data_IF_523526257963
#
_entry.id   IF_523526257963
#
_cell.length_a   1.000
_cell.length_b   1.000
_cell.length_c   1.000
_cell.angle_alpha   90.00
_cell.angle_beta   90.00
_cell.angle_gamma   90.00
#
_symmetry.space_group_name_H-M   'P 1'
#
loop_
_entity.id
_entity.type
_entity.pdbx_description
1 polymer ?
#
# COMPACT_ATOMS: atom_id res chain seq x y z
N UNK A 1 38.25 -20.28 -75.61
CA UNK A 1 36.84 -20.01 -75.09
C UNK A 1 36.63 -19.28 -73.52
N UNK A 2 37.20 -17.97 -73.65
CA UNK A 2 37.59 -17.41 -72.81
C UNK A 2 36.29 -15.92 -72.98
N UNK A 3 36.24 -15.93 -73.94
CA UNK A 3 35.28 -14.64 -74.60
C UNK A 3 34.41 -14.52 -73.81
N UNK A 4 33.90 -15.86 -74.10
CA UNK A 4 32.26 -16.42 -73.76
C UNK A 4 32.10 -16.22 -72.54
N UNK A 5 32.51 -16.35 -71.29
CA UNK A 5 33.19 -16.04 -69.75
C UNK A 5 32.85 -14.66 -69.74
N UNK A 6 33.41 -13.75 -70.46
CA UNK A 6 33.38 -12.37 -69.63
C UNK A 6 31.83 -11.60 -69.98
N UNK A 7 31.36 -12.50 -71.51
CA UNK A 7 30.19 -12.00 -71.75
C UNK A 7 29.10 -12.63 -70.66
N UNK A 8 28.90 -13.39 -70.11
CA UNK A 8 28.30 -14.35 -69.30
C UNK A 8 28.16 -13.61 -67.81
N UNK A 9 29.87 -12.92 -67.06
CA UNK A 9 29.66 -12.29 -66.19
C UNK A 9 28.95 -10.78 -66.29
N UNK A 10 29.52 -9.98 -67.64
CA UNK A 10 28.96 -9.19 -68.17
C UNK A 10 27.22 -8.86 -67.97
N UNK A 11 26.24 -9.58 -68.43
CA UNK A 11 24.67 -9.70 -68.53
C UNK A 11 24.63 -10.17 -67.22
N UNK A 12 25.15 -11.20 -66.26
CA UNK A 12 24.74 -11.35 -64.95
C UNK A 12 25.11 -10.03 -64.15
N UNK A 13 25.90 -9.62 -63.94
CA UNK A 13 25.84 -8.11 -63.29
C UNK A 13 25.28 -6.56 -64.05
N UNK A 14 24.50 -7.00 -65.25
CA UNK A 14 23.80 -5.72 -65.71
C UNK A 14 22.62 -6.28 -65.14
N UNK A 15 21.97 -7.55 -64.77
CA UNK A 15 20.90 -8.33 -64.70
C UNK A 15 20.92 -7.49 -63.05
N UNK A 16 21.89 -8.23 -62.07
CA UNK A 16 21.96 -7.56 -60.98
C UNK A 16 21.60 -5.61 -60.68
N UNK A 17 22.64 -5.05 -61.76
CA UNK A 17 22.23 -3.85 -61.51
C UNK A 17 20.40 -3.07 -61.61
N UNK A 18 20.07 -3.80 -62.72
CA UNK A 18 19.14 -3.55 -63.17
C UNK A 18 18.26 -3.81 -61.68
N UNK A 19 17.92 -5.21 -61.36
CA UNK A 19 17.26 -5.14 -59.96
C UNK A 19 17.59 -4.55 -58.67
N UNK A 20 18.33 -3.47 -58.74
CA UNK A 20 19.08 -2.29 -57.84
C UNK A 20 18.58 -1.32 -58.29
N UNK A 21 18.08 -0.94 -59.47
CA UNK A 21 17.76 0.15 -59.85
C UNK A 21 16.15 -0.10 -60.02
N UNK A 22 15.42 -1.34 -59.90
CA UNK A 22 14.47 -1.41 -59.84
C UNK A 22 13.39 -1.76 -57.78
N UNK A 23 14.05 -1.63 -57.26
CA UNK A 23 14.65 -1.87 -55.26
C UNK A 23 14.63 -0.41 -55.08
N UNK A 24 14.86 0.40 -55.91
CA UNK A 24 15.43 1.66 -55.43
C UNK A 24 14.08 2.77 -55.74
N UNK A 25 13.30 2.22 -57.00
CA UNK A 25 12.39 3.07 -57.51
C UNK A 25 10.88 1.92 -56.99
N UNK A 26 11.21 1.07 -56.43
CA UNK A 26 9.56 0.18 -56.03
C UNK A 26 9.96 0.42 -53.99
N UNK A 27 10.94 1.12 -53.62
CA UNK A 27 10.89 1.46 -52.01
C UNK A 27 10.33 2.65 -52.11
N UNK A 28 9.37 3.77 -52.60
CA UNK A 28 8.69 4.80 -52.47
C UNK A 28 7.54 4.01 -52.04
N UNK A 29 7.71 4.12 -50.84
CA UNK A 29 6.37 4.21 -49.98
C UNK A 29 5.12 2.69 -50.01
N UNK A 30 5.86 1.26 -49.59
CA UNK A 30 5.06 0.15 -48.75
C UNK A 30 4.52 1.45 -47.74
N UNK A 31 3.09 1.95 -47.93
CA UNK A 31 2.36 2.41 -47.14
C UNK A 31 2.63 2.16 -45.48
N UNK A 32 3.19 3.29 -44.66
CA UNK A 32 3.01 2.92 -43.22
C UNK A 32 1.78 1.70 -42.55
N UNK A 33 0.96 1.54 -43.47
CA UNK A 33 -0.40 0.58 -43.03
C UNK A 33 0.06 -0.47 -43.74
N UNK A 34 0.33 -1.16 -44.43
CA UNK A 34 1.55 -1.95 -45.23
C UNK A 34 1.70 -3.04 -44.27
N UNK A 35 3.43 -2.24 -44.13
CA UNK A 35 4.00 -2.98 -42.98
C UNK A 35 2.99 -2.42 -41.20
N UNK A 36 2.49 -1.84 -41.01
CA UNK A 36 1.62 -2.07 -39.72
C UNK A 36 0.67 -3.64 -39.68
N UNK A 37 -0.38 -3.64 -40.89
CA UNK A 37 -1.05 -4.67 -41.03
C UNK A 37 0.40 -6.30 -41.14
N UNK A 38 1.25 -6.14 -42.14
CA UNK A 38 2.08 -7.25 -42.05
C UNK A 38 2.78 -7.72 -40.19
N UNK A 39 3.19 -6.50 -40.18
CA UNK A 39 3.50 -6.75 -38.28
C UNK A 39 2.54 -7.24 -37.72
N UNK A 40 1.33 -6.84 -37.96
CA UNK A 40 0.53 -7.49 -36.87
C UNK A 40 -0.35 -8.63 -37.25
N UNK A 41 -0.19 -9.19 -38.80
CA UNK A 41 0.01 -10.77 -39.33
C UNK A 41 1.27 -11.70 -38.87
N UNK A 42 2.33 -11.14 -38.66
CA UNK A 42 3.33 -11.87 -37.99
C UNK A 42 3.92 -11.86 -36.39
N UNK A 43 2.93 -10.86 -35.59
CA UNK A 43 2.63 -11.02 -33.99
C UNK A 43 1.18 -11.98 -34.14
N UNK A 44 0.21 -12.32 -35.02
CA UNK A 44 -0.76 -13.06 -35.02
C UNK A 44 -0.34 -14.67 -35.23
N UNK A 45 0.66 -14.61 -36.58
CA UNK A 45 1.62 -15.95 -36.47
C UNK A 45 2.67 -16.20 -35.67
N UNK A 46 3.29 -15.78 -34.94
CA UNK A 46 4.00 -15.36 -33.34
C UNK A 46 3.26 -16.16 -32.66
N UNK A 47 1.98 -15.32 -31.97
CA UNK A 47 1.21 -16.17 -30.94
C UNK A 47 0.85 -17.88 -31.30
N UNK A 48 0.56 -18.12 -32.51
CA UNK A 48 -0.56 -19.67 -33.29
C UNK A 48 0.73 -20.49 -33.02
N UNK A 49 1.96 -19.78 -33.27
CA UNK A 49 3.32 -20.66 -33.20
C UNK A 49 4.17 -21.08 -31.98
N UNK A 50 3.63 -19.68 -30.95
CA UNK A 50 4.01 -20.61 -29.66
C UNK A 50 3.09 -21.00 -28.65
N UNK A 51 1.80 -20.84 -29.56
CA UNK A 51 0.63 -22.17 -28.75
C UNK A 51 0.64 -23.12 -29.21
N UNK A 52 1.05 -23.27 -30.32
CA UNK A 52 1.53 -24.77 -30.67
C UNK A 52 2.46 -25.89 -30.23
N UNK A 53 3.42 -24.48 -29.73
CA UNK A 53 4.78 -25.41 -28.94
C UNK A 53 4.47 -25.43 -27.84
N UNK A 54 3.80 -24.35 -27.07
CA UNK A 54 3.28 -25.10 -25.71
C UNK A 54 2.45 -26.34 -25.88
N UNK A 55 1.52 -26.84 -26.63
CA UNK A 55 0.59 -28.09 -27.22
C UNK A 55 1.46 -29.12 -27.22
N UNK A 56 2.33 -28.61 -28.18
CA UNK A 56 3.44 -30.10 -28.33
C UNK A 56 4.79 -30.00 -27.00
N UNK A 57 5.02 -29.30 -26.26
CA UNK A 57 5.13 -29.28 -25.29
C UNK A 57 4.66 -30.36 -24.02
N UNK A 58 3.17 -29.98 -23.77
CA UNK A 58 2.33 -30.51 -23.11
C UNK A 58 1.87 -31.85 -23.85
N UNK A 59 1.92 -31.96 -25.04
CA UNK A 59 1.70 -33.38 -25.38
C UNK A 59 3.26 -34.57 -25.68
N UNK A 60 4.37 -33.99 -25.30
CA UNK A 60 5.54 -34.38 -25.03
C UNK A 60 5.64 -35.07 -23.41
N UNK A 61 5.50 -34.32 -22.85
CA UNK A 61 5.33 -34.10 -20.87
C UNK A 61 4.41 -35.20 -21.02
N UNK A 62 3.63 -34.95 -21.52
CA UNK A 62 1.98 -36.15 -20.82
C UNK A 62 2.41 -37.31 -22.18
N UNK A 63 3.17 -37.61 -23.36
CA UNK A 63 4.04 -38.85 -23.90
C UNK A 63 4.73 -39.27 -23.28
N UNK A 64 5.51 -38.31 -22.45
CA UNK A 64 6.65 -38.77 -21.82
C UNK A 64 6.45 -38.74 -20.27
N UNK A 65 5.51 -38.82 -19.78
CA UNK A 65 4.70 -39.59 -18.53
C UNK A 65 5.53 -40.51 -18.55
N UNK A 66 7.21 -40.73 -17.32
CA UNK A 66 7.05 -42.11 -17.18
C UNK A 66 6.26 -43.23 -16.56
N UNK A 67 6.41 -44.03 -16.98
CA UNK A 67 5.08 -44.97 -16.56
C UNK A 67 6.24 -45.00 -15.03
N UNK A 68 4.71 -43.94 -14.07
CA UNK A 68 5.16 -43.99 -12.67
C UNK A 68 5.80 -45.02 -12.36
N UNK A 69 7.42 -45.25 -11.75
CA UNK A 69 7.45 -46.06 -10.96
C UNK A 69 6.76 -45.96 -10.17
N UNK A 70 6.22 -47.72 -10.14
CA UNK A 70 5.72 -48.06 -9.11
C UNK A 70 6.23 -48.43 -7.78
N UNK A 71 6.01 -46.64 -7.12
CA UNK A 71 7.08 -46.75 -5.91
C UNK A 71 6.40 -47.65 -5.04
N UNK A 72 7.54 -48.40 -4.57
CA UNK A 72 6.82 -50.09 -3.97
C UNK A 72 6.66 -48.91 -2.13
N UNK A 73 5.40 -49.93 -2.24
CA UNK A 73 4.78 -49.47 -0.23
C UNK A 73 5.95 -49.06 0.54
N UNK A 74 7.17 -49.82 0.77
CA UNK A 74 8.28 -49.07 1.40
C UNK A 74 8.62 -47.97 1.06
N UNK A 75 9.09 -47.79 -0.25
CA UNK A 75 10.12 -46.17 -0.89
C UNK A 75 8.73 -45.20 -0.41
N UNK A 76 7.80 -45.59 -0.49
CA UNK A 76 6.45 -44.44 -0.46
C UNK A 76 6.23 -44.22 1.36
N UNK A 77 6.45 -44.92 1.99
CA UNK A 77 6.24 -45.20 3.80
C UNK A 77 7.50 -44.18 4.17
N UNK A 78 9.04 -44.50 3.13
CA UNK A 78 10.10 -43.67 3.87
C UNK A 78 9.60 -42.16 3.23
N UNK A 79 9.57 -41.96 2.16
CA UNK A 79 9.27 -40.51 2.33
C UNK A 79 7.79 -40.20 2.68
N UNK A 80 6.86 -40.36 2.97
CA UNK A 80 5.81 -39.80 3.67
C UNK A 80 6.68 -39.34 5.55
N UNK A 81 8.03 -40.36 6.14
CA UNK A 81 8.74 -40.15 7.45
C UNK A 81 9.67 -39.17 6.79
N UNK A 82 10.23 -38.88 5.76
CA UNK A 82 11.02 -37.84 5.31
C UNK A 82 9.55 -36.48 5.38
N UNK A 83 8.77 -36.58 4.59
CA UNK A 83 7.77 -35.19 4.84
C UNK A 83 7.69 -35.00 6.08
N UNK A 84 6.99 -36.00 6.99
CA UNK A 84 7.01 -35.36 8.20
C UNK A 84 7.85 -34.95 9.26
N UNK A 85 8.91 -35.81 8.69
CA UNK A 85 10.22 -34.77 9.49
C UNK A 85 10.37 -33.23 8.77
N UNK A 86 10.42 -33.16 7.95
CA UNK A 86 10.85 -32.04 7.32
C UNK A 86 9.16 -30.73 7.63
N UNK A 87 8.28 -31.39 7.20
CA UNK A 87 7.06 -30.41 7.64
C UNK A 87 7.17 -29.97 9.41
N UNK A 88 7.86 -30.63 10.34
CA UNK A 88 8.14 -30.65 11.64
C UNK A 88 9.19 -29.63 11.63
N UNK A 89 10.87 -30.11 11.12
CA UNK A 89 11.45 -28.85 11.13
C UNK A 89 10.86 -27.35 10.44
N UNK A 90 10.29 -27.32 9.05
CA UNK A 90 9.60 -26.06 8.83
C UNK A 90 8.77 -25.07 9.97
N UNK A 91 7.52 -26.62 10.88
CA UNK A 91 7.20 -25.57 11.97
C UNK A 91 7.87 -24.70 12.85
N UNK A 92 8.90 -25.55 13.15
CA UNK A 92 9.62 -24.79 14.32
C UNK A 92 10.48 -24.01 13.72
N UNK A 93 11.11 -23.96 12.74
CA UNK A 93 11.75 -23.00 11.63
C UNK A 93 10.60 -20.96 11.82
N UNK A 94 9.66 -21.89 11.85
CA UNK A 94 8.45 -21.28 11.31
C UNK A 94 8.07 -20.00 13.03
N UNK A 95 8.14 -21.27 13.57
CA UNK A 95 8.11 -20.60 15.08
C UNK A 95 9.31 -19.54 15.63
N UNK A 96 10.35 -19.96 15.06
CA UNK A 96 11.88 -19.43 15.73
C UNK A 96 11.59 -18.03 14.87
N UNK A 97 11.23 -18.45 13.54
CA UNK A 97 10.78 -16.64 13.10
C UNK A 97 9.96 -15.68 13.79
N UNK A 98 8.32 -16.39 14.13
CA UNK A 98 7.94 -15.63 14.44
C UNK A 98 7.94 -15.05 15.73
N UNK A 99 8.96 -15.43 17.06
CA UNK A 99 9.38 -15.10 17.76
C UNK A 99 10.31 -14.08 17.64
N UNK A 100 11.20 -14.39 16.42
CA UNK A 100 12.26 -13.31 16.36
C UNK A 100 11.76 -11.96 15.95
N UNK A 101 11.02 -12.35 15.43
CA UNK A 101 10.46 -10.97 14.47
C UNK A 101 9.32 -10.69 15.95
N UNK A 102 8.70 -11.17 16.34
CA UNK A 102 8.10 -10.09 17.71
C UNK A 102 8.95 -9.98 18.70
N UNK A 103 10.04 -10.58 19.06
CA UNK A 103 10.96 -9.78 19.52
C UNK A 103 12.00 -8.58 18.95
N UNK A 104 11.97 -8.63 17.84
CA UNK A 104 12.78 -7.46 16.67
C UNK A 104 11.91 -6.18 17.08
N UNK A 105 10.59 -6.91 16.59
CA UNK A 105 9.53 -5.73 16.34
C UNK A 105 9.18 -5.22 18.27
N UNK A 106 8.95 -5.42 19.06
CA UNK A 106 9.14 -4.97 20.44
C UNK A 106 10.35 -4.58 20.90
N UNK A 107 11.67 -4.63 20.34
CA UNK A 107 12.74 -4.13 20.16
C UNK A 107 12.85 -2.16 19.28
N UNK A 108 12.39 -2.44 18.15
CA UNK A 108 12.25 -1.50 17.58
C UNK A 108 11.25 -0.43 18.02
N UNK A 109 10.22 -1.09 18.59
CA UNK A 109 9.11 0.06 19.78
C UNK A 109 10.04 0.27 20.70
N UNK A 110 10.22 0.21 21.46
CA UNK A 110 11.16 0.22 22.97
C UNK A 110 12.06 1.33 22.34
N UNK A 111 12.66 1.09 21.51
CA UNK A 111 14.33 2.11 20.95
C UNK A 111 13.68 3.25 20.13
N UNK A 112 12.21 2.90 19.48
CA UNK A 112 11.50 4.87 19.16
C UNK A 112 10.83 5.14 20.54
N UNK A 113 10.50 4.25 21.64
CA UNK A 113 9.58 5.19 22.61
C UNK A 113 10.96 5.64 23.80
N UNK A 114 12.42 4.99 23.56
CA UNK A 114 13.47 5.82 24.72
C UNK A 114 13.81 6.91 23.86
N UNK A 115 14.54 6.87 22.63
CA UNK A 115 14.62 8.08 21.94
C UNK A 115 13.32 9.08 21.73
N UNK A 116 12.12 8.89 22.14
CA UNK A 116 11.18 10.15 21.80
C UNK A 116 10.72 10.56 23.24
N UNK A 117 11.40 9.76 24.20
CA UNK A 117 11.40 10.25 25.72
C UNK A 117 12.97 10.86 26.02
N UNK A 118 13.62 10.86 25.29
CA UNK A 118 15.01 11.52 25.35
C UNK A 118 14.78 13.34 25.07
N UNK A 119 14.01 13.42 23.64
CA UNK A 119 13.42 14.40 23.33
C UNK A 119 12.70 15.02 24.01
N UNK A 120 11.58 14.38 24.46
CA UNK A 120 10.48 15.14 25.93
C UNK A 120 11.20 15.54 26.73
N UNK A 121 12.79 15.18 27.34
CA UNK A 121 13.19 15.40 28.63
C UNK A 121 14.11 17.00 27.91
N UNK A 122 14.32 17.18 26.68
CA UNK A 122 14.89 18.32 26.37
C UNK A 122 13.58 19.72 25.69
N UNK A 123 12.53 19.50 25.80
CA UNK A 123 11.45 20.41 25.32
C UNK A 123 10.35 19.65 26.20
N UNK A 124 9.82 20.45 26.88
CA UNK A 124 8.76 20.57 27.68
C UNK A 124 7.62 20.84 27.60
N UNK A 125 7.45 21.11 26.07
CA UNK A 125 6.28 21.95 24.95
C UNK A 125 6.27 20.30 24.30
N UNK A 126 7.00 19.99 24.08
CA UNK A 126 6.86 18.55 22.77
C UNK A 126 6.10 17.60 23.74
N UNK A 127 6.39 17.35 24.98
CA UNK A 127 5.92 16.43 25.99
C UNK A 127 4.41 16.92 26.51
N UNK A 128 3.65 18.10 26.74
CA UNK A 128 2.80 18.49 26.96
C UNK A 128 2.08 18.29 25.42
N UNK A 129 2.96 18.64 24.23
CA UNK A 129 1.96 18.37 22.97
C UNK A 129 1.44 16.90 22.90
N UNK A 130 2.26 15.91 23.40
CA UNK A 130 2.26 14.31 23.48
C UNK A 130 0.71 14.37 24.72
N UNK A 131 1.16 14.72 25.54
CA UNK A 131 -0.11 14.36 26.52
C UNK A 131 -1.52 14.82 26.02
N UNK A 132 -1.75 15.89 25.26
CA UNK A 132 -2.28 16.69 24.75
C UNK A 132 -2.93 15.27 23.68
N UNK A 133 -2.35 15.26 22.63
CA UNK A 133 -2.65 13.97 21.80
C UNK A 133 -3.12 12.97 22.14
N UNK A 134 -2.57 11.90 23.37
CA UNK A 134 -2.85 11.30 23.52
C UNK A 134 -4.36 11.28 25.03
N UNK A 135 -4.40 12.33 25.40
CA UNK A 135 -5.52 12.01 25.95
C UNK A 135 -6.61 11.56 25.97
N UNK A 136 -7.70 11.39 26.41
CA UNK A 136 -8.86 10.59 26.16
C UNK A 136 -9.91 11.38 25.82
N UNK A 137 -10.32 11.22 24.60
CA UNK A 137 -11.27 12.49 23.93
C UNK A 137 -13.10 11.89 24.69
N UNK A 138 -13.53 12.70 25.44
CA UNK A 138 -14.82 13.07 25.56
C UNK A 138 -15.77 13.17 25.19
N UNK A 139 -15.37 14.46 24.25
CA UNK A 139 -16.28 14.97 22.79
C UNK A 139 -15.99 15.16 21.71
N UNK A 140 -17.10 15.73 21.07
CA UNK A 140 -16.60 16.73 19.59
C UNK A 140 -17.64 18.00 19.24
N UNK A 141 -16.96 18.75 19.54
CA UNK A 141 -18.00 19.84 19.40
C UNK A 141 -18.52 20.09 18.07
N UNK A 142 -20.07 20.22 18.58
CA UNK A 142 -21.04 20.14 17.13
C UNK A 142 -21.29 21.99 16.87
N UNK A 143 -21.43 22.99 17.46
CA UNK A 143 -22.24 23.61 17.55
C UNK A 143 -21.60 24.83 18.75
N UNK A 144 -21.23 25.90 18.46
CA UNK A 144 -20.86 27.05 19.53
C UNK A 144 -21.85 28.48 19.24
N UNK A 145 -22.04 28.45 19.92
CA UNK A 145 -23.32 29.70 20.19
C UNK A 145 -22.74 31.04 21.57
N UNK A 146 -22.93 32.03 20.85
CA UNK A 146 -22.53 33.36 21.71
C UNK A 146 -24.25 34.34 21.86
N UNK A 147 -24.35 34.33 23.13
CA UNK A 147 -25.65 34.92 23.94
C UNK A 147 -25.20 35.88 24.57
N UNK A 148 -25.93 37.18 24.28
CA UNK A 148 -26.01 38.48 25.32
C UNK A 148 -26.21 38.19 26.42
N UNK A 149 -27.08 37.37 26.85
CA UNK A 149 -28.31 36.90 28.01
C UNK A 149 -27.68 35.61 28.79
N UNK A 150 -26.83 34.83 27.84
CA UNK A 150 -26.69 33.23 28.40
C UNK A 150 -24.96 33.29 28.83
N UNK A 151 -24.16 34.03 27.96
CA UNK A 151 -22.81 34.08 27.13
C UNK A 151 -22.58 33.53 26.62
N UNK A 152 -21.14 32.45 26.21
CA UNK A 152 -20.86 32.01 25.23
C UNK A 152 -20.47 30.24 25.67
N UNK A 153 -21.65 29.45 25.03
CA UNK A 153 -21.80 27.99 25.37
C UNK A 153 -21.83 27.09 23.62
N UNK A 154 -21.05 26.51 24.23
CA UNK A 154 -21.03 25.17 23.31
C UNK A 154 -21.51 23.85 23.39
N UNK A 155 -22.27 23.02 22.11
CA UNK A 155 -23.03 22.04 22.13
C UNK A 155 -21.93 21.19 21.70
N UNK A 156 -21.64 19.69 22.45
CA UNK A 156 -20.85 19.01 21.69
C UNK A 156 -21.59 17.43 21.90
N UNK A 157 -20.74 16.72 20.89
CA UNK A 157 -21.70 15.49 21.08
C UNK A 157 -20.47 14.35 21.99
N UNK A 158 -20.91 14.20 23.10
CA UNK A 158 -20.32 13.29 24.33
C UNK A 158 -19.83 11.55 23.67
N UNK A 159 -18.84 11.34 23.41
CA UNK A 159 -18.20 9.66 22.85
C UNK A 159 -18.43 9.03 24.30
N UNK A 160 -17.83 9.44 24.92
CA UNK A 160 -18.02 8.56 26.39
C UNK A 160 -19.26 8.82 27.54
N UNK A 161 -20.49 8.98 27.51
CA UNK A 161 -20.94 9.94 29.10
C UNK A 161 -21.01 9.52 29.91
N UNK A 162 -20.14 8.16 30.33
CA UNK A 162 -19.64 7.50 32.03
C UNK A 162 -18.71 8.33 32.14
N UNK A 163 -17.59 9.11 30.99
CA UNK A 163 -16.24 10.34 31.39
C UNK A 163 -16.80 11.56 31.49
N UNK A 164 -17.75 11.86 30.86
CA UNK A 164 -18.44 13.55 31.12
C UNK A 164 -19.33 13.44 32.87
N UNK A 165 -18.61 14.46 33.52
CA UNK A 165 -20.07 14.64 34.19
C UNK A 165 -20.32 16.36 34.40
N UNK A 166 -21.49 16.25 35.07
CA UNK A 166 -21.60 17.68 35.03
C UNK A 166 -21.01 18.64 36.02
N UNK A 167 -20.49 20.03 36.19
CA UNK A 167 -20.11 20.34 36.30
C UNK A 167 -18.27 20.28 35.90
N UNK A 168 -17.72 19.22 35.24
CA UNK A 168 -15.66 19.03 35.01
C UNK A 168 -16.00 19.94 34.38
N UNK A 169 -14.43 20.60 34.06
CA UNK A 169 -13.81 21.15 33.67
C UNK A 169 -13.44 20.62 32.18
N UNK A 170 -13.18 20.64 30.84
CA UNK A 170 -13.13 20.21 30.21
C UNK A 170 -11.92 20.74 28.71
N UNK A 171 -10.93 20.10 28.40
CA UNK A 171 -10.22 21.36 27.70
C UNK A 171 -10.65 20.78 26.06
N UNK A 172 -10.95 21.93 25.32
CA UNK A 172 -10.46 22.26 24.10
C UNK A 172 -8.97 21.63 23.13
N UNK A 173 -9.24 20.79 23.00
CA UNK A 173 -8.34 20.40 21.88
C UNK A 173 -8.78 21.05 20.56
N UNK A 174 -7.24 21.31 19.77
CA UNK A 174 -7.38 21.25 18.83
C UNK A 174 -5.67 21.10 18.20
N UNK A 175 -5.65 19.75 17.44
CA UNK A 175 -4.52 18.90 17.03
C UNK A 175 -3.75 18.77 17.97
N UNK A 176 -2.74 19.51 18.44
CA UNK A 176 -1.78 19.12 19.96
C UNK A 176 -1.92 20.35 21.13
N UNK A 177 -2.63 20.96 20.90
CA UNK A 177 -2.62 22.37 21.63
C UNK A 177 -4.14 22.32 22.20
N UNK A 178 -4.11 22.81 23.32
CA UNK A 178 -5.13 23.83 24.16
C UNK A 178 -5.32 24.78 24.15
N UNK A 179 -6.85 25.29 23.37
CA UNK A 179 -7.46 26.18 22.75
C UNK A 179 -8.36 26.87 23.91
N UNK A 180 -8.95 26.12 24.89
CA UNK A 180 -9.66 26.83 26.00
C UNK A 180 -9.73 25.32 26.93
N UNK A 181 -10.64 25.80 27.97
CA UNK A 181 -11.63 25.12 28.74
C UNK A 181 -13.31 25.45 28.62
N UNK A 182 -13.71 24.57 28.99
CA UNK A 182 -15.41 24.72 29.21
C UNK A 182 -15.90 23.95 30.53
N UNK A 183 -16.93 24.26 31.01
CA UNK A 183 -17.23 23.70 32.43
C UNK A 183 -18.64 23.43 31.88
N UNK A 184 -18.52 21.58 31.80
CA UNK A 184 -20.28 20.97 31.21
C UNK A 184 -21.00 21.85 32.42
N UNK A 185 -22.40 22.04 31.76
CA UNK A 185 -23.43 23.02 32.38
C UNK A 185 -24.69 21.59 32.53
N UNK A 186 -24.90 21.26 31.07
CA UNK A 186 -26.06 20.04 31.22
C UNK A 186 -25.46 18.82 30.20
N UNK A 187 -26.03 17.84 30.83
CA UNK A 187 -25.91 16.54 29.56
C UNK A 187 -26.93 16.04 29.50
N UNK A 188 -26.99 16.15 28.01
CA UNK A 188 -28.64 15.74 27.32
C UNK A 188 -28.83 14.35 26.77
N UNK A 189 -29.46 13.66 26.23
CA UNK A 189 -29.21 12.33 25.62
C UNK A 189 -28.56 12.59 23.70
N UNK A 190 -28.38 14.16 23.74
CA UNK A 190 -28.46 14.05 22.12
C UNK A 190 -26.82 14.47 22.37
N UNK A 191 -26.42 15.09 23.42
CA UNK A 191 -25.12 15.73 23.86
C UNK A 191 -25.17 16.72 24.67
N UNK A 192 -23.96 17.14 25.40
CA UNK A 192 -23.70 18.41 26.27
C UNK A 192 -23.52 19.53 26.19
N UNK A 193 -23.87 20.69 26.53
CA UNK A 193 -23.80 21.59 27.01
C UNK A 193 -22.80 21.99 28.06
N UNK A 194 -21.74 23.28 27.40
CA UNK A 194 -20.57 23.51 28.19
C UNK A 194 -20.49 24.96 28.25
N UNK A 195 -20.26 25.78 29.16
CA UNK A 195 -19.72 27.50 29.18
C UNK A 195 -18.49 27.55 28.68
N UNK A 196 -18.02 28.62 28.12
CA UNK A 196 -16.34 28.51 28.19
C UNK A 196 -15.88 29.31 29.80
N UNK A 197 -14.75 28.95 29.79
CA UNK A 197 -14.35 29.55 30.86
C UNK A 197 -13.14 30.77 30.75
N UNK A 198 -13.56 31.82 31.10
CA UNK A 198 -12.69 33.16 31.09
C UNK A 198 -11.33 32.65 31.21
N UNK A 199 -10.45 32.95 30.36
CA UNK A 199 -8.49 32.73 30.52
C UNK A 199 -8.19 32.41 29.47
N UNK A 200 -8.68 32.08 28.17
CA UNK A 200 -7.78 31.35 27.21
C UNK A 200 -8.00 32.55 26.08
N UNK A 201 -7.44 33.29 25.72
CA UNK A 201 -7.50 34.56 24.34
C UNK A 201 -8.90 34.81 23.85
N UNK A 202 -9.21 35.28 23.30
CA UNK A 202 -10.54 35.98 22.14
C UNK A 202 -10.43 34.51 21.19
N UNK A 203 -10.74 33.13 21.82
CA UNK A 203 -11.03 32.25 20.99
C UNK A 203 -12.56 31.94 20.58
N UNK A 204 -12.79 31.11 19.69
CA UNK A 204 -13.83 30.59 18.90
C UNK A 204 -13.86 29.49 18.84
N UNK A 205 -14.39 28.37 19.30
CA UNK A 205 -14.62 26.74 19.24
C UNK A 205 -14.67 25.97 17.66
N UNK A 206 -14.66 25.68 17.10
CA UNK A 206 -15.03 24.73 15.61
C UNK A 206 -15.43 23.90 15.70
N UNK A 207 -16.47 23.59 15.12
CA UNK A 207 -17.81 22.19 14.92
C UNK A 207 -15.89 21.55 14.29
N UNK A 208 -16.30 20.19 15.39
CA UNK A 208 -15.19 19.26 15.26
C UNK A 208 -13.62 19.30 15.52
N UNK A 209 -13.50 20.17 16.83
CA UNK A 209 -12.69 20.69 17.95
C UNK A 209 -13.23 19.36 18.69
N UNK A 210 -12.11 19.04 19.58
CA UNK A 210 -11.99 17.40 20.27
C UNK A 210 -12.07 17.88 21.85
N UNK A 211 -12.75 17.24 22.49
CA UNK A 211 -13.20 17.90 23.98
C UNK A 211 -12.23 16.39 24.96
N UNK A 212 -11.72 17.08 25.84
CA UNK A 212 -10.30 16.18 26.19
C UNK A 212 -10.31 16.34 27.82
N UNK A 213 -10.30 15.94 28.96
CA UNK A 213 -9.70 15.94 30.32
C UNK A 213 -8.04 16.92 29.86
N UNK A 214 -8.18 17.82 30.74
CA UNK A 214 -7.03 18.75 30.75
C UNK A 214 -5.97 17.98 31.20
N UNK A 215 -4.63 17.92 30.70
CA UNK A 215 -3.09 16.87 31.50
C UNK A 215 -2.54 17.81 32.30
N UNK A 216 -2.38 17.36 33.71
CA UNK A 216 -1.94 18.08 34.72
C UNK A 216 -0.54 17.87 34.45
#
# INVERSE_FOLDING_TARGET
>A
MKILLGATIALLLGAVGLSWHGMREGTKEASSDEVARLKKQVEELRLEQDRLQLEKQIQQVRASEPVAPQVSASERDLLKAELAAKDAEIARIAEEKAKAERDAKVSQDEEGLLGQRDLEKSDGELRRARLIGEALLMGKVKEFAEDPQFGSFVTFEVVMPENVQTGATLAIRRKTGIIGQIKVSEITPEGAIGNLLPGFGSFKPQPGDELILPPQ
#
